data_IF_321938720122
#
_entry.id   IF_321938720122
#
_cell.length_a   1.000
_cell.length_b   1.000
_cell.length_c   1.000
_cell.angle_alpha   90.00
_cell.angle_beta   90.00
_cell.angle_gamma   90.00
#
_symmetry.space_group_name_H-M   'P 1'
#
loop_
_entity.id
_entity.type
_entity.pdbx_description
1 polymer ?
#
# COMPACT_ATOMS: atom_id res chain seq x y z
N UNK A 1 4.98 13.01 20.91
CA UNK A 1 5.13 11.57 20.97
C UNK A 1 6.69 11.47 21.78
N UNK A 2 7.10 10.98 22.70
CA UNK A 2 8.17 10.47 22.75
C UNK A 2 8.84 9.30 21.83
N UNK A 3 9.84 9.64 21.12
CA UNK A 3 10.19 8.48 19.93
C UNK A 3 11.00 7.57 20.54
N UNK A 4 11.72 8.13 21.60
CA UNK A 4 13.10 6.92 21.73
C UNK A 4 12.28 5.69 22.14
N UNK A 5 10.92 5.90 23.00
CA UNK A 5 10.27 4.61 23.26
C UNK A 5 9.20 4.08 22.53
N UNK A 6 8.72 4.22 21.03
CA UNK A 6 8.05 3.78 20.34
C UNK A 6 8.17 2.32 19.86
N UNK A 7 6.35 1.48 20.38
CA UNK A 7 6.95 0.55 19.69
C UNK A 7 6.73 0.70 17.84
N UNK A 8 7.54 -0.42 17.83
CA UNK A 8 8.05 -0.52 16.21
C UNK A 8 7.51 -1.56 15.29
N UNK A 9 6.15 -1.26 14.32
CA UNK A 9 6.03 -3.04 13.96
C UNK A 9 6.95 -3.91 13.34
N UNK A 10 6.90 -4.80 13.65
CA UNK A 10 7.78 -5.88 13.37
C UNK A 10 7.40 -6.40 11.90
N UNK A 11 9.12 -6.29 11.13
CA UNK A 11 8.86 -6.66 9.63
C UNK A 11 9.37 -8.20 9.94
N UNK A 12 9.07 -8.56 9.10
CA UNK A 12 9.47 -10.60 9.44
C UNK A 12 10.76 -10.46 8.55
N UNK A 13 11.63 -11.62 8.65
CA UNK A 13 13.18 -12.00 8.28
C UNK A 13 12.38 -12.05 6.54
N UNK A 14 11.37 -12.87 6.42
CA UNK A 14 11.06 -13.28 4.96
C UNK A 14 10.45 -12.10 4.07
N UNK A 15 9.65 -10.93 4.83
CA UNK A 15 9.53 -9.80 4.03
C UNK A 15 10.52 -9.03 3.82
N UNK A 16 11.68 -8.80 4.73
CA UNK A 16 12.58 -7.74 4.43
C UNK A 16 13.64 -8.55 3.15
N UNK A 17 13.61 -9.31 3.15
CA UNK A 17 14.16 -10.28 1.93
C UNK A 17 13.47 -10.28 0.69
N UNK A 18 12.22 -10.33 0.84
CA UNK A 18 11.50 -9.71 -0.49
C UNK A 18 11.32 -7.99 -1.69
N UNK A 19 11.07 -7.58 -0.04
CA UNK A 19 11.59 -6.19 -0.58
C UNK A 19 12.71 -5.83 -1.42
N UNK A 20 13.72 -6.76 -0.78
CA UNK A 20 15.25 -6.19 -1.74
C UNK A 20 15.27 -7.23 -2.64
N UNK A 21 14.51 -8.71 -3.18
CA UNK A 21 14.44 -9.24 -4.25
C UNK A 21 14.11 -8.24 -5.40
N UNK A 22 15.01 -8.22 -5.64
CA UNK A 22 15.05 -7.68 -7.34
C UNK A 22 14.42 -8.77 -8.18
N UNK A 23 13.37 -8.86 -8.89
CA UNK A 23 12.53 -9.75 -9.88
C UNK A 23 13.25 -9.71 -11.13
N UNK A 24 14.09 -8.60 -12.03
CA UNK A 24 14.21 -8.25 -12.96
C UNK A 24 16.29 -8.58 -12.98
N UNK A 25 16.83 -9.12 -12.14
CA UNK A 25 17.54 -9.67 -12.27
C UNK A 25 17.56 -11.28 -12.43
N UNK A 26 19.35 -11.53 -13.47
CA UNK A 26 18.97 -12.34 -14.36
C UNK A 26 19.20 -13.88 -13.61
N UNK A 27 19.10 -13.94 -12.42
CA UNK A 27 19.12 -14.73 -10.95
C UNK A 27 17.69 -15.11 -10.62
N UNK A 28 16.87 -14.32 -10.85
CA UNK A 28 15.61 -14.26 -10.11
C UNK A 28 14.53 -14.94 -10.99
N UNK A 29 14.02 -16.33 -10.31
CA UNK A 29 13.18 -17.06 -10.56
C UNK A 29 12.35 -17.56 -9.57
N UNK A 30 11.47 -18.21 -9.83
CA UNK A 30 10.23 -18.74 -8.81
C UNK A 30 11.20 -20.02 -7.93
N UNK A 31 12.25 -20.45 -8.01
CA UNK A 31 12.93 -21.16 -7.06
C UNK A 31 13.42 -20.17 -6.36
N UNK A 32 13.86 -19.44 -7.02
CA UNK A 32 14.76 -18.43 -5.94
C UNK A 32 14.01 -17.29 -4.61
N UNK A 33 12.74 -17.12 -5.11
CA UNK A 33 11.54 -16.83 -5.08
C UNK A 33 10.89 -18.22 -3.49
N UNK A 34 11.07 -19.26 -4.07
CA UNK A 34 10.25 -20.33 -3.39
C UNK A 34 11.66 -20.38 -2.36
N UNK A 35 12.90 -20.37 -2.40
CA UNK A 35 14.05 -20.26 -1.21
C UNK A 35 13.99 -19.36 -0.12
N UNK A 36 13.10 -18.24 -0.62
CA UNK A 36 13.25 -17.03 0.50
C UNK A 36 12.58 -17.18 1.42
N UNK A 37 11.00 -17.56 0.35
CA UNK A 37 9.49 -17.72 1.79
C UNK A 37 9.23 -19.21 2.48
N UNK A 38 10.35 -20.15 1.94
CA UNK A 38 10.29 -21.68 2.66
C UNK A 38 10.36 -21.35 4.04
N UNK A 39 11.10 -20.55 5.12
CA UNK A 39 10.83 -20.54 6.00
C UNK A 39 9.89 -20.19 7.06
N UNK A 40 9.14 -19.19 6.25
CA UNK A 40 7.58 -19.03 6.75
C UNK A 40 6.11 -19.77 6.34
N UNK A 41 5.94 -20.63 7.11
CA UNK A 41 4.77 -21.64 6.91
C UNK A 41 3.61 -20.83 6.97
N UNK A 42 3.06 -18.94 7.50
CA UNK A 42 2.19 -18.51 7.03
C UNK A 42 2.07 -18.39 5.73
N UNK A 43 2.81 -17.59 5.25
CA UNK A 43 3.42 -16.84 3.57
C UNK A 43 3.31 -18.02 3.06
N UNK A 44 3.69 -19.29 3.03
CA UNK A 44 3.83 -19.99 2.04
C UNK A 44 2.54 -20.43 1.68
N UNK A 45 1.43 -20.86 3.13
CA UNK A 45 0.08 -21.19 2.91
C UNK A 45 -0.90 -20.44 2.23
N UNK A 46 -0.50 -18.98 2.39
CA UNK A 46 -0.98 -17.98 1.61
C UNK A 46 -0.78 -17.83 0.61
N UNK A 47 0.44 -17.93 -0.17
CA UNK A 47 0.28 -18.20 -1.22
C UNK A 47 -0.17 -19.31 -2.09
N UNK A 48 -0.45 -20.39 -1.26
CA UNK A 48 -0.99 -21.70 -2.42
C UNK A 48 -2.62 -21.02 -1.95
N UNK A 49 -2.83 -20.84 -0.70
CA UNK A 49 -4.47 -19.78 -0.81
C UNK A 49 -5.11 -19.17 -1.78
N UNK A 50 -3.92 -18.64 -2.50
CA UNK A 50 -4.11 -17.16 -3.53
C UNK A 50 -4.03 -17.78 -4.70
N UNK A 51 -3.05 -18.61 -4.92
CA UNK A 51 -3.22 -19.54 -6.33
C UNK A 51 -3.89 -20.35 -6.76
N UNK A 52 -4.95 -20.57 -5.67
CA UNK A 52 -5.96 -21.71 -5.75
C UNK A 52 -7.38 -20.92 -5.39
N UNK A 53 -7.34 -19.35 -5.62
CA UNK A 53 -9.26 -18.66 -5.45
C UNK A 53 -9.68 -18.79 -6.50
N UNK A 54 -10.54 -18.10 -6.98
CA UNK A 54 -11.38 -18.28 -8.03
C UNK A 54 -10.63 -17.45 -9.18
N UNK A 55 -10.32 -16.13 -8.60
CA UNK A 55 -9.11 -15.31 -9.33
C UNK A 55 -7.75 -16.05 -10.14
N UNK A 56 -7.39 -16.90 -9.47
CA UNK A 56 -5.95 -17.45 -10.15
C UNK A 56 -6.16 -19.00 -10.76
N UNK A 57 -6.85 -19.61 -9.65
CA UNK A 57 -7.26 -21.47 -10.42
C UNK A 57 -7.91 -20.90 -11.68
N UNK A 58 -7.60 -21.44 -12.51
CA UNK A 58 -8.34 -22.29 -13.80
C UNK A 58 -7.75 -23.97 -13.79
N UNK A 59 -8.30 -24.56 -13.95
CA UNK A 59 -9.13 -25.88 -14.00
C UNK A 59 -7.57 -27.10 -13.28
N UNK A 60 -7.09 -26.77 -12.21
CA UNK A 60 -6.46 -27.60 -11.29
C UNK A 60 -6.12 -26.96 -9.58
N UNK A 61 -6.34 -28.15 -8.88
CA UNK A 61 -5.54 -27.17 -7.51
C UNK A 61 -3.81 -27.64 -6.95
N UNK A 62 -3.03 -26.57 -7.40
CA UNK A 62 -2.16 -26.12 -7.29
C UNK A 62 -1.18 -26.77 -5.86
N UNK A 63 -0.23 -27.86 -5.76
CA UNK A 63 -0.18 -27.84 -4.74
C UNK A 63 1.42 -27.76 -4.29
N UNK A 64 2.28 -27.36 -5.10
CA UNK A 64 3.69 -26.92 -4.97
C UNK A 64 3.77 -25.66 -4.47
N UNK A 65 4.43 -24.94 -4.09
CA UNK A 65 5.11 -23.33 -4.15
C UNK A 65 5.83 -22.75 -5.26
N UNK A 66 6.45 -23.52 -5.33
CA UNK A 66 7.29 -22.92 -6.56
C UNK A 66 6.00 -23.19 -7.60
N UNK A 67 5.14 -23.87 -7.99
CA UNK A 67 3.81 -23.62 -9.65
C UNK A 67 2.87 -22.73 -8.60
N UNK A 68 2.47 -22.71 -7.40
CA UNK A 68 2.04 -21.27 -7.13
C UNK A 68 2.57 -19.80 -7.39
N UNK A 69 3.79 -20.02 -7.32
CA UNK A 69 4.48 -18.46 -7.50
C UNK A 69 4.85 -18.36 -9.22
N UNK A 70 4.70 -19.52 -9.78
CA UNK A 70 5.05 -19.41 -11.33
C UNK A 70 3.37 -19.03 -11.99
N UNK A 71 2.63 -19.56 -10.99
CA UNK A 71 0.92 -19.34 -12.00
C UNK A 71 0.80 -17.52 -11.16
N UNK A 72 0.66 -16.93 -10.35
CA UNK A 72 0.62 -15.91 -9.52
C UNK A 72 1.85 -14.75 -10.12
N UNK A 73 2.74 -15.08 -10.98
CA UNK A 73 3.89 -14.84 -11.35
C UNK A 73 5.40 -14.04 -10.01
N UNK A 74 6.17 -13.81 -10.57
CA UNK A 74 7.32 -13.35 -9.20
C UNK A 74 7.15 -12.37 -8.63
N UNK A 75 6.45 -11.15 -9.90
CA UNK A 75 6.39 -9.79 -9.13
C UNK A 75 5.33 -9.77 -7.71
N UNK A 76 4.28 -10.35 -8.91
CA UNK A 76 2.96 -10.44 -7.82
C UNK A 76 3.14 -11.13 -6.34
N UNK A 77 3.61 -11.87 -6.64
CA UNK A 77 4.04 -13.11 -5.35
C UNK A 77 4.86 -12.12 -4.87
N UNK A 78 5.85 -11.50 -5.07
CA UNK A 78 6.34 -10.32 -3.97
C UNK A 78 5.69 -9.75 -3.45
N UNK A 79 4.74 -8.84 -4.33
CA UNK A 79 4.06 -7.44 -3.73
C UNK A 79 2.67 -8.47 -2.89
N UNK A 80 2.40 -9.68 -2.57
CA UNK A 80 1.57 -10.44 -1.91
C UNK A 80 2.14 -10.63 -0.84
N UNK A 81 3.64 -11.00 -0.71
CA UNK A 81 4.42 -11.10 0.51
C UNK A 81 4.48 -10.13 1.53
N UNK A 82 5.12 -9.15 0.53
CA UNK A 82 4.99 -7.42 1.28
C UNK A 82 3.60 -7.32 2.07
N UNK A 83 2.45 -7.30 1.39
CA UNK A 83 0.96 -7.17 1.81
C UNK A 83 0.47 -8.10 3.01
N UNK A 84 1.25 -9.32 3.05
CA UNK A 84 0.94 -10.21 3.87
C UNK A 84 1.66 -9.60 5.48
N UNK A 85 2.76 -8.88 5.13
CA UNK A 85 3.97 -8.05 6.29
C UNK A 85 3.02 -6.77 6.76
N UNK A 86 2.15 -6.40 5.68
CA UNK A 86 1.20 -5.40 6.64
C UNK A 86 0.35 -5.45 7.22
N UNK A 87 -0.85 -6.84 6.68
CA UNK A 87 -1.36 -7.15 7.35
C UNK A 87 -0.92 -7.40 9.01
N UNK A 88 0.23 -8.54 9.00
CA UNK A 88 0.72 -8.73 10.32
C UNK A 88 1.03 -8.13 11.36
N UNK A 89 1.64 -6.72 10.96
CA UNK A 89 2.01 -5.42 11.21
C UNK A 89 0.59 -4.90 11.70
N UNK A 90 -0.38 -4.94 11.30
CA UNK A 90 -1.39 -4.62 11.83
C UNK A 90 -2.57 -5.57 12.91
N UNK A 91 -1.81 -6.88 13.07
CA UNK A 91 -3.27 -8.00 13.38
C UNK A 91 -3.56 -7.53 14.46
N UNK A 92 -2.96 -6.70 15.48
CA UNK A 92 -3.45 -6.57 16.94
C UNK A 92 -4.39 -5.40 17.17
N UNK A 93 -4.54 -4.34 15.76
CA UNK A 93 -5.00 -2.94 15.49
C UNK A 93 -6.58 -3.49 15.52
N UNK A 94 -7.65 -3.80 16.12
CA UNK A 94 -9.13 -4.27 16.05
C UNK A 94 -9.50 -2.92 15.85
N UNK A 95 -10.98 -3.08 15.45
CA UNK A 95 -11.84 -2.24 14.97
C UNK A 95 -12.12 -1.83 13.71
N UNK A 96 -13.41 -1.18 13.61
CA UNK A 96 -13.77 -0.66 11.95
C UNK A 96 -12.87 0.44 11.45
N UNK A 97 -12.54 1.45 12.45
CA UNK A 97 -11.96 2.25 12.09
C UNK A 97 -9.88 2.25 11.28
N UNK A 98 -9.73 1.24 12.33
CA UNK A 98 -8.16 0.92 11.73
C UNK A 98 -8.48 -0.22 10.48
N UNK A 99 -9.38 -1.04 10.97
CA UNK A 99 -9.45 -2.06 9.75
C UNK A 99 -10.10 -1.40 8.24
N UNK A 100 -10.42 -0.07 8.33
CA UNK A 100 -10.68 0.59 6.90
C UNK A 100 -9.16 1.55 6.57
N UNK A 101 -8.93 1.99 7.74
CA UNK A 101 -7.55 3.21 7.27
C UNK A 101 -6.15 2.31 6.73
N UNK A 102 -6.10 1.37 7.72
CA UNK A 102 -4.97 0.81 8.03
C UNK A 102 -5.04 -0.34 6.23
N UNK A 103 -5.73 -1.27 6.81
CA UNK A 103 -6.08 -2.61 6.00
C UNK A 103 -6.46 -2.46 4.48
N UNK A 104 -8.12 -1.77 4.41
CA UNK A 104 -8.37 -1.99 3.48
C UNK A 104 -8.24 -0.36 2.29
N UNK A 105 -7.75 0.65 3.41
CA UNK A 105 -7.12 1.60 2.24
C UNK A 105 -6.13 1.83 1.75
N UNK A 106 -4.71 0.63 2.41
CA UNK A 106 -3.62 0.42 1.91
C UNK A 106 -3.38 -0.31 0.48
N UNK A 107 -4.56 -2.15 0.73
CA UNK A 107 -4.67 -2.65 -0.19
C UNK A 107 -5.33 -2.06 -1.46
N UNK A 108 -6.41 -0.98 -1.21
CA UNK A 108 -7.06 -0.28 -2.33
C UNK A 108 -6.32 0.55 -3.08
N UNK A 109 -5.24 1.48 -2.16
CA UNK A 109 -4.32 2.46 -2.97
C UNK A 109 -3.24 1.27 -3.98
N UNK A 110 -2.95 0.47 -3.40
CA UNK A 110 -2.21 -0.60 -4.36
C UNK A 110 -2.48 -1.36 -5.02
N UNK A 111 -3.76 -1.61 -5.17
CA UNK A 111 -4.10 -2.30 -6.31
C UNK A 111 -4.93 -1.07 -7.46
N UNK A 112 -5.49 0.06 -6.84
CA UNK A 112 -5.48 1.12 -8.01
C UNK A 112 -4.32 1.27 -8.25
N UNK A 113 -3.38 1.99 -8.14
CA UNK A 113 -1.85 2.16 -8.15
C UNK A 113 -1.47 1.34 -9.39
N UNK A 114 -1.51 -0.09 -9.26
CA UNK A 114 -1.06 -0.73 -10.37
C UNK A 114 -2.32 -0.85 -11.44
N UNK A 115 -3.19 -0.64 -11.46
CA UNK A 115 -4.17 -0.14 -12.34
C UNK A 115 -4.12 0.84 -13.55
N UNK A 116 -3.78 2.12 -12.44
CA UNK A 116 -3.55 3.55 -13.11
C UNK A 116 -1.97 2.97 -13.70
N UNK A 117 -0.99 2.38 -13.59
CA UNK A 117 0.02 2.11 -14.24
C UNK A 117 -0.13 1.45 -15.62
N UNK A 118 -1.12 0.35 -15.71
CA UNK A 118 -1.76 -0.39 -17.03
C UNK A 118 -2.11 0.85 -17.58
N UNK A 119 -3.47 1.61 -17.29
CA UNK A 119 -4.13 2.76 -18.21
C UNK A 119 -2.93 3.67 -18.26
N UNK A 120 -2.29 4.21 -18.00
CA UNK A 120 -1.07 5.29 -17.86
C UNK A 120 -0.17 4.59 -19.26
N UNK A 121 -0.26 3.93 -19.74
CA UNK A 121 0.82 2.77 -20.18
C UNK A 121 2.52 2.50 -19.49
N UNK A 122 2.62 2.63 -18.39
CA UNK A 122 3.53 3.21 -17.12
C UNK A 122 3.55 1.37 -16.40
N UNK A 123 3.38 0.48 -17.08
CA UNK A 123 3.65 -0.77 -16.28
C UNK A 123 5.32 -1.25 -16.16
N UNK A 124 6.27 -0.54 -16.42
CA UNK A 124 7.74 -0.48 -15.76
C UNK A 124 7.35 0.11 -14.29
N UNK A 125 6.38 0.83 -13.69
CA UNK A 125 6.19 1.15 -12.79
C UNK A 125 4.84 0.30 -11.66
N UNK A 126 4.64 -0.54 -12.34
CA UNK A 126 2.99 -1.29 -11.73
C UNK A 126 3.69 -2.08 -10.33
N UNK A 127 4.53 -2.81 -10.50
CA UNK A 127 5.30 -3.06 -9.53
C UNK A 127 5.58 -2.90 -8.49
N UNK A 128 6.35 -1.58 -8.10
CA UNK A 128 7.11 -0.14 -7.09
C UNK A 128 6.00 0.26 -7.09
N UNK A 129 5.22 0.77 -7.78
CA UNK A 129 3.73 1.44 -7.49
C UNK A 129 2.66 0.99 -6.62
N UNK A 130 2.70 -0.60 -6.73
CA UNK A 130 1.39 -1.57 -5.78
C UNK A 130 2.54 -1.15 -4.31
N UNK A 131 3.53 -1.53 -4.01
CA UNK A 131 4.33 -1.29 -2.96
C UNK A 131 4.23 -0.05 -2.25
N UNK A 132 4.77 0.66 -3.03
CA UNK A 132 4.71 2.36 -2.87
C UNK A 132 3.10 2.81 -2.49
N UNK A 133 2.67 1.88 -2.73
CA UNK A 133 0.99 2.49 -2.14
C UNK A 133 0.91 1.85 -0.74
N UNK A 134 1.07 0.82 -0.63
CA UNK A 134 0.51 -0.36 0.14
C UNK A 134 1.55 0.47 1.42
N UNK A 135 2.52 1.36 1.13
CA UNK A 135 3.40 1.04 2.35
C UNK A 135 3.62 2.94 2.56
N UNK A 136 2.74 4.00 1.62
CA UNK A 136 3.17 5.45 1.58
C UNK A 136 2.76 5.77 3.15
N UNK A 137 1.49 5.45 3.83
CA UNK A 137 0.90 5.40 4.90
C UNK A 137 1.48 4.68 6.28
N UNK A 138 2.49 4.13 5.97
CA UNK A 138 3.14 3.49 7.35
C UNK A 138 3.08 3.87 8.58
N UNK A 139 3.38 5.07 8.54
CA UNK A 139 3.25 5.84 9.92
C UNK A 139 2.60 5.84 10.61
N UNK A 140 1.28 5.04 10.16
CA UNK A 140 -0.02 5.91 10.60
C UNK A 140 -0.41 4.12 11.24
N UNK A 141 0.22 2.98 11.11
CA UNK A 141 0.97 1.84 11.72
C UNK A 141 1.18 2.21 12.90
N UNK A 142 2.30 2.91 13.23
CA UNK A 142 2.84 3.36 14.04
C UNK A 142 2.19 4.28 15.25
N UNK A 143 1.73 4.92 14.62
CA UNK A 143 0.70 5.82 15.49
C UNK A 143 -0.40 4.70 16.18
N UNK A 144 -0.76 3.67 15.69
CA UNK A 144 -2.36 3.09 15.78
C UNK A 144 -1.68 2.42 16.38
N UNK A 145 0.12 1.30 17.01
CA UNK A 145 0.07 1.14 18.12
C UNK A 145 0.51 1.80 19.48
N UNK A 146 0.79 2.95 19.00
CA UNK A 146 1.73 3.92 20.53
C UNK A 146 0.41 4.21 20.81
N UNK A 147 -0.79 4.73 20.11
CA UNK A 147 -1.69 6.08 20.63
C UNK A 147 -2.89 5.35 20.15
N UNK A 148 -3.33 3.87 20.37
CA UNK A 148 -4.43 3.31 20.05
C UNK A 148 -5.69 3.69 20.24
N UNK A 149 -5.98 4.10 21.26
CA UNK A 149 -7.34 5.30 21.52
C UNK A 149 -7.15 6.49 20.17
N UNK A 150 -6.47 7.38 21.50
CA UNK A 150 -6.62 8.84 20.82
C UNK A 150 -6.35 8.79 19.01
N UNK A 151 -5.63 8.04 18.99
CA UNK A 151 -5.16 7.86 16.88
C UNK A 151 -6.71 7.37 16.66
N UNK A 152 -7.72 6.82 16.67
CA UNK A 152 -8.77 6.39 16.28
C UNK A 152 -9.64 7.56 16.57
N UNK A 153 -9.43 8.02 17.31
CA UNK A 153 -10.61 9.20 17.54
C UNK A 153 -10.20 10.36 16.58
N UNK A 154 -8.87 10.28 16.52
CA UNK A 154 -8.42 11.16 15.18
C UNK A 154 -8.82 10.97 14.22
N UNK A 155 -8.61 9.78 13.65
CA UNK A 155 -8.82 9.47 12.32
C UNK A 155 -10.55 9.53 11.96
N UNK A 156 -11.91 9.35 12.72
CA UNK A 156 -12.60 9.72 12.92
C UNK A 156 -13.27 11.22 12.62
N UNK A 157 -12.17 11.94 13.32
CA UNK A 157 -12.85 13.25 13.85
C UNK A 157 -12.21 14.16 12.34
N UNK A 158 -11.07 13.48 11.31
CA UNK A 158 -10.76 13.96 10.22
C UNK A 158 -11.75 13.61 8.84
N UNK A 159 -11.89 12.32 9.30
CA UNK A 159 -13.10 11.60 8.03
C UNK A 159 -14.13 12.32 8.42
N UNK A 160 -14.73 13.55 8.88
CA UNK A 160 -16.12 14.02 9.56
C UNK A 160 -15.72 15.80 9.05
N UNK A 161 -14.56 16.23 9.18
CA UNK A 161 -14.31 17.61 9.62
C UNK A 161 -13.55 18.05 8.49
N UNK A 162 -13.84 17.19 7.31
CA UNK A 162 -12.50 17.76 5.93
C UNK A 162 -11.08 18.29 6.49
N UNK A 163 -10.68 17.82 7.67
CA UNK A 163 -8.81 18.20 8.19
C UNK A 163 -8.41 17.11 7.28
N UNK A 164 -6.95 18.17 6.97
CA UNK A 164 -5.76 17.68 6.61
C UNK A 164 -5.04 16.36 8.45
N UNK A 165 -4.70 15.59 7.71
CA UNK A 165 -4.52 14.37 8.59
C UNK A 165 -2.99 14.70 9.24
N UNK A 166 -2.15 15.18 8.44
CA UNK A 166 -0.77 14.94 8.79
C UNK A 166 -0.78 16.56 9.81
N UNK A 167 -1.61 17.76 9.31
CA UNK A 167 -1.70 18.85 10.06
C UNK A 167 -2.30 18.45 11.53
N UNK A 168 -3.38 17.68 11.65
CA UNK A 168 -3.73 17.48 12.94
C UNK A 168 -2.90 16.65 14.41
N UNK A 169 -2.16 15.48 13.18
CA UNK A 169 -1.24 15.16 13.66
C UNK A 169 0.35 15.87 14.31
N UNK A 170 0.69 16.80 13.68
CA UNK A 170 1.48 17.37 13.83
C UNK A 170 1.09 18.83 14.82
N UNK A 171 -0.10 19.30 15.00
CA UNK A 171 -0.87 19.93 15.96
C UNK A 171 -0.65 18.91 17.66
N UNK A 172 -1.17 17.63 17.51
CA UNK A 172 -1.33 16.58 18.65
C UNK A 172 0.11 16.14 19.17
N UNK A 173 1.09 16.03 18.06
CA UNK A 173 2.41 14.79 18.20
C UNK A 173 3.17 15.35 18.08
N UNK A 174 3.74 16.45 17.20
CA UNK A 174 4.73 17.38 17.00
C UNK A 174 5.54 16.17 15.63
N UNK A 175 5.04 15.58 15.32
CA UNK A 175 5.03 14.51 14.28
C UNK A 175 4.01 14.34 13.33
N UNK A 176 3.73 14.16 11.72
CA UNK A 176 3.14 13.19 11.59
C UNK A 176 3.37 11.79 10.70
N UNK A 177 2.59 11.23 10.17
CA UNK A 177 2.29 9.91 9.82
C UNK A 177 3.57 9.74 8.13
N UNK A 178 3.89 10.95 7.83
CA UNK A 178 4.62 10.92 6.80
C UNK A 178 6.07 10.62 7.05
N UNK A 179 6.59 12.15 8.20
CA UNK A 179 7.86 11.39 8.95
C UNK A 179 7.79 10.83 10.01
N UNK A 180 7.26 10.07 10.38
CA UNK A 180 7.30 8.81 11.18
C UNK A 180 7.44 7.84 10.26
N UNK A 181 6.89 8.00 9.21
CA UNK A 181 6.96 6.70 8.45
C UNK A 181 8.53 6.98 7.23
N UNK A 182 8.76 7.45 7.14
CA UNK A 182 10.22 7.88 6.87
C UNK A 182 11.38 7.71 7.45
N UNK A 183 11.60 7.68 8.60
CA UNK A 183 11.94 7.19 9.68
C UNK A 183 12.16 5.74 9.82
N UNK A 184 10.89 5.33 9.29
CA UNK A 184 10.20 3.36 10.04
C UNK A 184 11.22 3.43 8.83
N UNK A 185 11.35 3.30 7.42
CA UNK A 185 11.84 3.09 6.59
C UNK A 185 13.18 2.77 6.21
N UNK A 186 13.44 4.21 6.70
CA UNK A 186 15.05 4.29 6.75
C UNK A 186 15.86 3.09 8.04
N UNK A 187 14.96 3.66 8.99
CA UNK A 187 15.42 2.18 9.77
C UNK A 187 15.73 0.87 9.37
N UNK A 188 14.36 0.59 8.77
CA UNK A 188 14.55 -1.06 7.57
C UNK A 188 15.17 -0.99 6.79
N UNK A 189 15.81 -0.14 6.05
CA UNK A 189 16.72 -0.19 5.18
C UNK A 189 16.29 -0.09 3.49
N UNK A 190 15.00 0.34 3.82
CA UNK A 190 14.40 0.25 2.39
C UNK A 190 15.13 0.82 1.26
N UNK A 191 14.86 0.58 -0.09
CA UNK A 191 15.25 1.32 -0.69
C UNK A 191 15.04 2.35 -0.92
N UNK A 192 15.63 3.83 -1.83
CA UNK A 192 15.46 4.93 -1.69
C UNK A 192 14.32 5.10 -2.69
N UNK A 193 13.77 4.39 -3.47
CA UNK A 193 12.69 4.60 -4.52
C UNK A 193 10.90 5.21 -3.63
N UNK A 194 11.26 4.46 -2.88
CA UNK A 194 10.18 4.17 -1.67
C UNK A 194 10.28 5.43 -0.44
N UNK A 195 11.59 5.68 -0.09
CA UNK A 195 11.74 6.39 0.84
C UNK A 195 11.23 8.04 -0.42
N UNK A 196 11.51 8.24 -1.51
CA UNK A 196 11.09 9.55 -1.99
C UNK A 196 9.53 9.52 -2.00
N UNK A 197 8.92 8.50 -2.27
CA UNK A 197 7.38 8.46 -2.74
C UNK A 197 6.78 8.67 -1.22
N UNK A 198 7.23 8.53 0.25
CA UNK A 198 6.89 8.89 1.54
C UNK A 198 7.00 10.33 1.46
N UNK A 199 8.18 10.98 1.12
CA UNK A 199 8.38 12.06 1.67
C UNK A 199 7.91 12.96 0.41
N UNK A 200 8.08 12.43 -0.79
CA UNK A 200 6.99 13.82 -1.75
C UNK A 200 5.56 13.24 -2.43
N UNK A 201 4.82 12.26 -1.81
CA UNK A 201 3.47 11.90 -2.11
C UNK A 201 2.94 12.71 -2.01
N UNK A 202 2.94 13.81 -1.38
CA UNK A 202 2.14 14.96 -0.48
C UNK A 202 2.96 16.37 -1.40
N UNK A 203 3.22 16.71 -2.38
CA UNK A 203 3.77 17.25 -3.30
C UNK A 203 2.74 18.44 -3.27
N UNK A 204 3.34 19.72 -3.96
CA UNK A 204 2.00 20.84 -3.93
C UNK A 204 1.64 20.92 -5.41
N UNK A 205 0.40 21.22 -6.25
CA UNK A 205 -0.23 21.10 -7.28
C UNK A 205 1.12 21.72 -8.28
N UNK A 206 1.40 22.82 -7.72
CA UNK A 206 2.43 23.32 -8.97
C UNK A 206 3.77 22.23 -9.32
N UNK A 207 4.59 21.41 -7.99
CA UNK A 207 5.65 20.78 -8.34
C UNK A 207 4.57 19.32 -9.09
N UNK A 208 3.44 19.15 -9.64
CA UNK A 208 3.26 17.93 -10.39
C UNK A 208 4.02 17.23 -11.50
N UNK A 209 4.56 18.39 -11.86
CA UNK A 209 6.07 17.84 -13.25
C UNK A 209 7.38 17.74 -12.58
N UNK A 210 7.46 17.77 -11.56
CA UNK A 210 8.66 18.23 -10.91
C UNK A 210 8.93 16.77 -10.20
N UNK A 211 8.05 15.99 -9.60
CA UNK A 211 8.14 14.71 -9.11
C UNK A 211 8.05 13.51 -10.12
N UNK A 212 8.40 12.46 -9.48
CA UNK A 212 8.67 11.04 -10.14
C UNK A 212 7.77 10.81 -10.52
N UNK A 213 7.40 9.84 -11.60
CA UNK A 213 6.25 8.76 -11.74
C UNK A 213 5.73 8.23 -10.37
N UNK A 214 6.50 7.68 -10.15
CA UNK A 214 6.25 6.62 -9.00
C UNK A 214 5.39 7.23 -7.82
N UNK A 215 6.03 8.62 -7.54
CA UNK A 215 5.33 9.69 -6.95
C UNK A 215 3.77 9.88 -7.14
N UNK A 216 3.76 10.20 -8.34
CA UNK A 216 2.51 10.67 -8.76
C UNK A 216 1.57 9.72 -8.88
N UNK A 217 1.88 8.52 -9.11
CA UNK A 217 0.56 7.22 -9.69
C UNK A 217 0.66 7.03 -7.97
N UNK A 218 1.31 6.99 -6.79
CA UNK A 218 0.91 7.04 -5.76
C UNK A 218 0.35 7.83 -4.97
N UNK A 219 0.25 9.16 -5.33
CA UNK A 219 -0.51 10.14 -4.86
C UNK A 219 -1.79 10.05 -5.28
N UNK A 220 -1.76 9.86 -7.21
CA UNK A 220 -3.36 9.71 -7.69
C UNK A 220 -4.03 8.31 -7.01
N UNK A 221 -3.43 7.40 -6.71
CA UNK A 221 -3.95 5.91 -6.25
C UNK A 221 -4.44 6.42 -4.55
N UNK A 222 -3.83 6.96 -3.87
CA UNK A 222 -4.24 7.33 -2.39
C UNK A 222 -5.55 8.07 -2.71
N UNK A 223 -5.72 9.05 -3.48
CA UNK A 223 -6.55 10.32 -3.75
C UNK A 223 -8.17 9.32 -4.12
N UNK A 224 -7.37 8.62 -5.07
CA UNK A 224 -8.68 7.72 -6.12
C UNK A 224 -9.23 6.77 -4.89
N UNK A 225 -8.34 6.21 -4.52
CA UNK A 225 -8.79 4.99 -3.09
C UNK A 225 -9.26 6.12 -1.67
N UNK A 226 -9.43 6.82 -1.61
CA UNK A 226 -10.71 7.65 -0.77
C UNK A 226 -11.26 8.05 -1.56
N UNK A 227 -11.73 8.63 -2.48
CA UNK A 227 -12.94 8.67 -3.30
C UNK A 227 -13.62 7.42 -3.53
N UNK A 228 -13.21 6.16 -3.55
CA UNK A 228 -13.81 5.13 -3.57
C UNK A 228 -13.99 4.22 -2.35
N UNK A 229 -13.45 4.72 -1.35
CA UNK A 229 -14.20 4.37 0.02
C UNK A 229 -15.30 5.35 0.79
N UNK A 230 -15.61 6.46 0.12
CA UNK A 230 -16.23 7.99 0.60
C UNK A 230 -15.64 8.59 1.73
N UNK A 231 -14.03 8.47 1.65
CA UNK A 231 -13.32 9.04 2.79
C UNK A 231 -13.55 10.64 2.12
N UNK A 232 -13.57 11.25 3.43
CA UNK A 232 -13.58 13.06 3.16
C UNK A 232 -12.44 13.25 2.61
N UNK A 233 -11.95 14.38 1.29
CA UNK A 233 -10.31 14.68 0.64
C UNK A 233 -10.68 16.70 1.54
N UNK A 234 -9.36 16.50 2.22
CA UNK A 234 -9.15 18.37 2.67
C UNK A 234 -8.96 18.84 0.58
N UNK A 235 -8.52 20.08 1.12
CA UNK A 235 -8.87 20.65 -0.07
C UNK A 235 -7.60 20.78 -1.04
N UNK A 236 -6.52 20.66 -0.80
CA UNK A 236 -5.12 20.39 -0.62
C UNK A 236 -4.87 18.93 -1.38
N UNK A 237 -5.67 18.19 -1.23
CA UNK A 237 -5.93 16.84 -1.43
C UNK A 237 -6.48 16.81 -2.99
N UNK A 238 -8.10 17.98 -3.11
CA UNK A 238 -8.33 18.19 -4.12
C UNK A 238 -7.89 19.09 -5.32
N UNK A 239 -6.98 20.00 -4.65
CA UNK A 239 -6.19 20.43 -6.14
C UNK A 239 -5.31 19.71 -6.68
N UNK A 240 -4.52 18.67 -5.76
CA UNK A 240 -3.44 17.90 -6.58
C UNK A 240 -3.85 16.96 -6.71
N UNK A 241 -5.29 16.10 -6.99
CA UNK A 241 -6.18 15.76 -8.22
C UNK A 241 -6.17 15.96 -8.92
N UNK A 242 -6.66 17.84 -9.19
CA UNK A 242 -7.31 18.46 -10.15
C UNK A 242 -5.87 18.49 -11.47
N UNK A 243 -4.44 18.78 -10.67
CA UNK A 243 -3.10 18.28 -11.37
C UNK A 243 -2.75 17.72 -11.94
N UNK A 244 -3.21 16.57 -11.34
CA UNK A 244 -2.60 14.94 -11.59
C UNK A 244 -3.52 14.23 -12.69
N UNK A 245 -4.87 15.03 -12.83
CA UNK A 245 -5.47 14.60 -13.85
C UNK A 245 -5.34 14.95 -14.68
N UNK A 246 -5.49 16.62 -14.75
CA UNK A 246 -4.76 17.49 -15.99
C UNK A 246 -3.32 16.60 -16.50
N UNK A 247 -2.53 16.23 -15.94
CA UNK A 247 -1.39 16.67 -16.46
C UNK A 247 -1.10 14.84 -16.45
N UNK A 248 -1.95 13.67 -16.39
CA UNK A 248 -1.89 12.44 -17.07
C UNK A 248 -3.28 12.29 -17.99
N UNK A 249 -4.16 13.60 -18.65
CA UNK A 249 -4.94 13.48 -19.17
C UNK A 249 -6.13 12.47 -19.32
N UNK A 250 -6.32 12.52 -17.64
CA UNK A 250 -7.23 11.36 -17.00
C UNK A 250 -8.78 11.54 -17.08
N UNK A 251 -9.31 12.76 -17.20
CA UNK A 251 -10.79 13.27 -17.09
C UNK A 251 -11.58 12.40 -17.47
N UNK A 252 -11.19 12.09 -18.77
CA UNK A 252 -12.27 11.22 -19.37
C UNK A 252 -12.90 9.53 -18.71
N UNK A 253 -11.78 9.21 -18.07
CA UNK A 253 -12.00 7.51 -17.27
C UNK A 253 -11.35 7.92 -16.02
N UNK A 254 -10.76 8.82 -15.45
CA UNK A 254 -10.49 8.70 -13.91
C UNK A 254 -12.19 8.13 -12.90
N UNK A 255 -13.09 8.75 -13.22
CA UNK A 255 -14.31 9.24 -13.11
C UNK A 255 -14.82 7.71 -12.64
N UNK A 256 -14.53 6.97 -13.63
CA UNK A 256 -14.95 5.26 -13.82
C UNK A 256 -14.44 4.76 -12.43
N UNK A 257 -13.36 5.52 -11.61
CA UNK A 257 -12.94 4.59 -10.41
C UNK A 257 -13.83 5.23 -9.15
N UNK A 258 -14.96 4.57 -9.19
CA UNK A 258 -16.00 5.03 -8.15
C UNK A 258 -16.41 3.72 -7.10
N UNK A 259 -17.70 3.96 -6.32
CA UNK A 259 -18.14 2.81 -5.17
C UNK A 259 -18.37 1.56 -5.94
N UNK A 260 -19.35 1.68 -7.01
CA UNK A 260 -19.02 0.56 -7.66
C UNK A 260 -17.94 -0.03 -8.25
N UNK A 261 -16.93 0.19 -8.76
CA UNK A 261 -15.66 -0.19 -9.13
C UNK A 261 -15.07 -0.42 -7.36
N UNK A 262 -15.10 0.28 -6.33
CA UNK A 262 -14.59 -0.17 -4.90
C UNK A 262 -15.25 -1.67 -5.07
N UNK A 263 -16.55 -1.78 -5.16
CA UNK A 263 -17.13 -3.61 -4.73
C UNK A 263 -16.58 -4.10 -5.44
N UNK A 264 -16.25 -4.15 -6.66
CA UNK A 264 -15.50 -5.15 -7.62
C UNK A 264 -14.14 -5.67 -7.35
N UNK A 265 -13.52 -4.19 -7.20
CA UNK A 265 -11.71 -4.30 -6.60
C UNK A 265 -12.05 -5.08 -5.16
N UNK A 266 -12.74 -5.25 -3.90
CA UNK A 266 -13.11 -6.44 -3.10
C UNK A 266 -12.85 -7.38 -3.12
N UNK A 267 -13.89 -8.07 -4.31
CA UNK A 267 -13.36 -9.44 -4.95
C UNK A 267 -11.80 -9.82 -5.53
N UNK A 268 -10.75 -9.12 -5.62
CA UNK A 268 -9.21 -9.18 -5.93
C UNK A 268 -8.91 -10.08 -4.57
N UNK A 269 -8.19 -11.24 -5.27
CA UNK A 269 -7.72 -11.89 -4.30
C UNK A 269 -6.61 -11.26 -3.45
N UNK A 270 -5.70 -10.38 -3.83
CA UNK A 270 -5.56 -9.31 -2.54
C UNK A 270 -5.84 -8.44 -1.36
N UNK A 271 -7.36 -7.98 -2.30
CA UNK A 271 -8.29 -7.39 -0.63
C UNK A 271 -8.45 -8.52 0.22
N UNK A 272 -8.91 -9.43 -0.40
CA UNK A 272 -9.46 -10.56 0.01
C UNK A 272 -8.21 -11.34 1.16
N UNK A 273 -6.63 -11.05 1.17
CA UNK A 273 -6.00 -11.38 1.92
C UNK A 273 -5.77 -10.19 3.02
N UNK A 274 -6.26 -9.36 2.51
CA UNK A 274 -5.75 -7.89 3.32
C UNK A 274 -6.64 -7.66 4.48
N UNK A 275 -7.70 -8.25 3.74
CA UNK A 275 -9.08 -7.83 5.17
C UNK A 275 -9.45 -8.81 5.80
N UNK A 276 -9.44 -10.49 5.32
CA UNK A 276 -10.16 -11.26 5.74
C UNK A 276 -8.69 -11.90 6.55
#
# INVERSE_FOLDING_TARGET
MDLDNIIIPPISAVSFQVIKFDPESEAADSQALERIVTPDEGVCSEILRVSNSSFYGRSGRVKSLKDAITLIGLKATRNLIILLSTKAMNAGLKGETFTRHLNEFSVTCALVASELCDRLNLKQYKEEAFISALLHKIGMTVFALNKRREYADLLRKVETEFADLAEEERKRYRIDHVELGQKLMQRWHLPDQYLDVIAHHNFKPEETGQVSDLVRITALASITGREMMGILLPMNELNRRASLVDYYGAQDWISSYDEKYFAKLREHSFYKVAVG
#
